data_IF_211647126197
#
_entry.id   IF_211647126197
#
_cell.length_a   1.000
_cell.length_b   1.000
_cell.length_c   1.000
_cell.angle_alpha   90.00
_cell.angle_beta   90.00
_cell.angle_gamma   90.00
#
_symmetry.space_group_name_H-M   'P 1'
#
loop_
_entity.id
_entity.type
_entity.pdbx_description
1 polymer ?
#
# COMPACT_ATOMS: atom_id res chain seq x y z
N UNK A 1 9.61 -3.09 -12.09
CA UNK A 1 8.84 -1.72 -11.77
C UNK A 1 7.21 -1.87 -11.65
N UNK A 2 6.69 -0.99 -10.85
CA UNK A 2 5.42 -1.33 -10.65
C UNK A 2 5.10 -0.14 -11.81
N UNK A 3 4.01 -0.09 -12.54
CA UNK A 3 3.08 0.53 -13.27
C UNK A 3 2.09 0.72 -13.14
N UNK A 4 1.53 1.78 -12.48
CA UNK A 4 -0.19 2.57 -12.39
C UNK A 4 -0.50 2.84 -13.36
N UNK A 5 -1.75 1.80 -13.67
CA UNK A 5 -2.70 1.63 -14.49
C UNK A 5 -3.70 1.80 -14.21
N UNK A 6 -4.59 2.40 -15.15
CA UNK A 6 -6.08 3.06 -14.60
C UNK A 6 -6.72 1.90 -14.84
N UNK A 7 -6.86 0.79 -15.08
CA UNK A 7 -7.66 -0.26 -15.44
C UNK A 7 -7.31 -1.22 -14.82
N UNK A 8 -6.58 -1.46 -14.06
CA UNK A 8 -5.91 -2.91 -13.15
C UNK A 8 -6.58 -2.32 -12.08
N UNK A 9 -6.96 -1.71 -11.22
CA UNK A 9 -7.39 -1.13 -10.17
C UNK A 9 -9.13 -1.95 -10.07
N UNK A 10 -9.26 -2.55 -8.52
CA UNK A 10 -10.80 -2.83 -7.97
C UNK A 10 -10.94 -2.31 -7.00
N UNK A 11 -12.53 -3.12 -7.05
CA UNK A 11 -13.17 -2.45 -5.57
C UNK A 11 -12.81 -3.73 -4.31
N UNK A 12 -13.15 -3.42 -3.40
CA UNK A 12 -13.01 -4.84 -2.64
C UNK A 12 -14.22 -5.96 -2.85
N UNK A 13 -15.38 -5.48 -3.68
CA UNK A 13 -16.23 -6.70 -4.43
C UNK A 13 -15.30 -7.26 -5.38
N UNK A 14 -14.39 -6.83 -6.16
CA UNK A 14 -13.87 -7.06 -6.92
C UNK A 14 -14.45 -6.98 -8.33
N UNK A 15 -14.88 -5.30 -8.21
CA UNK A 15 -15.51 -4.58 -9.43
C UNK A 15 -14.17 -3.83 -9.88
N UNK A 16 -14.60 -3.87 -10.89
CA UNK A 16 -13.44 -2.78 -11.84
C UNK A 16 -13.76 -1.12 -11.69
N UNK A 17 -12.29 -0.69 -11.70
CA UNK A 17 -12.60 1.16 -11.35
C UNK A 17 -12.47 1.19 -12.67
N UNK A 18 -13.28 2.10 -13.79
CA UNK A 18 -12.31 2.82 -15.29
C UNK A 18 -11.35 3.51 -15.01
N UNK A 19 -11.72 4.35 -13.84
CA UNK A 19 -11.00 5.86 -13.65
C UNK A 19 -10.04 5.82 -12.51
N UNK A 20 -9.08 5.17 -11.87
CA UNK A 20 -8.49 5.32 -10.38
C UNK A 20 -8.29 7.00 -10.46
N UNK A 21 -8.19 7.83 -10.96
CA UNK A 21 -7.51 9.07 -10.48
C UNK A 21 -9.40 9.93 -10.66
N UNK A 22 -10.15 9.86 -10.92
CA UNK A 22 -11.27 10.37 -10.82
C UNK A 22 -12.07 9.82 -9.32
N UNK A 23 -11.60 8.51 -9.29
CA UNK A 23 -12.42 7.74 -8.12
C UNK A 23 -11.58 8.17 -6.63
N UNK A 24 -10.45 8.41 -6.91
CA UNK A 24 -9.69 9.20 -6.07
C UNK A 24 -9.70 10.44 -5.49
N UNK A 25 -9.97 11.06 -6.19
CA UNK A 25 -10.24 12.36 -6.73
C UNK A 25 -11.74 12.47 -5.86
N UNK A 26 -12.72 12.11 -6.22
CA UNK A 26 -14.09 12.05 -5.63
C UNK A 26 -14.09 11.77 -4.35
N UNK A 27 -13.17 10.47 -3.79
CA UNK A 27 -13.50 10.22 -1.77
C UNK A 27 -12.52 11.12 -1.50
N UNK A 28 -11.36 11.97 -2.21
CA UNK A 28 -10.36 12.58 -1.30
C UNK A 28 -11.06 13.96 -0.86
N UNK A 29 -11.63 14.87 -1.49
CA UNK A 29 -12.54 15.61 -1.19
C UNK A 29 -13.00 16.01 -0.10
N UNK A 30 -13.68 14.51 0.26
CA UNK A 30 -14.59 14.03 1.39
C UNK A 30 -13.93 14.10 3.08
N UNK A 31 -14.15 15.64 3.29
CA UNK A 31 -13.24 15.40 4.81
C UNK A 31 -13.97 14.10 5.72
N UNK A 32 -14.95 13.20 5.41
CA UNK A 32 -15.12 12.05 6.34
C UNK A 32 -13.08 11.18 6.21
N UNK A 33 -13.07 11.28 5.16
CA UNK A 33 -12.23 10.22 5.36
C UNK A 33 -10.86 10.84 5.45
N UNK A 34 -10.19 9.41 6.09
CA UNK A 34 -8.62 9.38 5.74
C UNK A 34 -7.87 8.96 4.98
N UNK A 35 -7.06 8.87 4.53
CA UNK A 35 -6.37 7.88 3.16
C UNK A 35 -5.32 7.36 3.77
N UNK A 36 -4.85 6.33 3.13
CA UNK A 36 -3.98 5.22 3.82
C UNK A 36 -4.07 4.16 2.61
N UNK A 37 -2.55 3.44 2.23
CA UNK A 37 -1.94 2.83 1.30
C UNK A 37 -1.07 1.87 2.03
N UNK A 38 -1.22 0.40 1.62
CA UNK A 38 -0.85 -0.37 2.32
C UNK A 38 -0.24 -2.01 0.79
N UNK A 39 0.63 -2.58 1.11
CA UNK A 39 1.01 -3.38 0.37
C UNK A 39 1.76 -4.46 0.70
N UNK A 40 0.96 -5.39 0.65
CA UNK A 40 1.70 -7.06 0.79
C UNK A 40 1.86 -7.71 -0.33
N UNK A 41 2.24 -8.71 -0.05
CA UNK A 41 3.24 -9.35 -1.49
C UNK A 41 3.13 -11.00 -1.14
N UNK A 42 3.11 -12.08 -2.04
CA UNK A 42 3.32 -13.87 -1.79
C UNK A 42 4.42 -14.24 -2.85
N UNK A 43 5.06 -14.79 -2.35
CA UNK A 43 5.98 -15.53 -3.11
C UNK A 43 5.74 -16.75 -3.31
N UNK A 44 5.50 -17.13 -5.07
CA UNK A 44 4.53 -18.39 -5.49
C UNK A 44 6.13 -19.46 -6.25
N UNK A 45 6.42 -20.12 -6.35
CA UNK A 45 7.67 -21.11 -7.40
C UNK A 45 8.10 -20.29 -8.60
N UNK A 46 7.29 -19.75 -9.10
CA UNK A 46 8.43 -18.86 -10.19
C UNK A 46 7.49 -17.64 -10.36
N UNK A 47 7.08 -16.88 -9.47
CA UNK A 47 6.35 -15.71 -9.59
C UNK A 47 6.08 -15.16 -8.28
N UNK A 48 5.80 -13.37 -7.85
CA UNK A 48 5.31 -13.04 -6.70
C UNK A 48 4.04 -12.08 -7.12
N UNK A 49 3.29 -12.35 -6.28
CA UNK A 49 1.71 -12.00 -6.68
C UNK A 49 2.07 -10.27 -5.48
N UNK A 50 2.01 -9.04 -6.10
CA UNK A 50 1.91 -8.01 -5.47
C UNK A 50 1.01 -7.56 -5.14
N UNK A 51 0.26 -6.70 -4.24
CA UNK A 51 -1.35 -6.34 -4.35
C UNK A 51 -0.79 -4.85 -3.43
N UNK A 52 -1.35 -3.96 -3.59
CA UNK A 52 -1.78 -2.53 -3.17
C UNK A 52 -2.87 -1.72 -2.94
N UNK A 53 -3.31 -1.70 -1.62
CA UNK A 53 -4.54 -0.77 -1.70
C UNK A 53 -4.34 0.37 -0.96
N UNK A 54 -5.40 1.02 -1.73
CA UNK A 54 -5.68 2.45 -0.98
C UNK A 54 -6.72 2.50 -0.45
N UNK A 55 -7.20 2.50 1.22
CA UNK A 55 -8.22 2.07 1.57
C UNK A 55 -8.50 3.93 2.13
N UNK A 56 -9.76 4.49 1.84
CA UNK A 56 -10.75 5.62 2.52
C UNK A 56 -11.36 5.10 3.78
N UNK A 57 -10.78 5.14 4.99
CA UNK A 57 -11.59 5.44 6.17
C UNK A 57 -12.16 6.72 6.62
N UNK A 58 -13.23 6.02 6.85
CA UNK A 58 -14.75 7.24 7.86
C UNK A 58 -14.44 6.20 9.32
N UNK A 59 -13.32 6.96 10.15
CA UNK A 59 -13.67 6.77 11.77
C UNK A 59 -15.28 6.23 12.20
N UNK A 60 -14.92 5.13 12.54
CA UNK A 60 -16.45 4.66 13.22
C UNK A 60 -17.61 4.02 12.44
N UNK A 61 -17.31 3.94 11.01
CA UNK A 61 -17.89 3.37 10.12
C UNK A 61 -17.03 2.68 8.58
N UNK A 62 -16.27 1.99 9.31
CA UNK A 62 -15.66 1.32 8.11
C UNK A 62 -14.70 2.16 7.00
N UNK A 63 -14.21 0.92 6.07
CA UNK A 63 -13.54 1.57 5.16
C UNK A 63 -13.91 1.26 3.50
N UNK A 64 -13.48 1.94 2.76
CA UNK A 64 -14.07 2.06 1.31
C UNK A 64 -12.70 1.71 0.75
N UNK A 65 -12.30 0.58 -0.02
CA UNK A 65 -11.02 0.03 -0.65
C UNK A 65 -10.80 0.07 -2.14
N UNK A 66 -10.18 0.51 -2.81
CA UNK A 66 -9.21 0.21 -4.13
C UNK A 66 -8.33 -0.81 -4.09
N UNK A 67 -7.87 -1.65 -4.99
CA UNK A 67 -6.47 -2.27 -4.67
C UNK A 67 -6.67 -2.62 -6.21
N UNK A 68 -4.79 -3.11 -6.54
CA UNK A 68 -4.35 -3.15 -7.87
C UNK A 68 -3.31 -4.76 -7.45
N UNK A 69 -3.40 -5.59 -8.49
CA UNK A 69 -2.74 -6.52 -8.14
C UNK A 69 -2.01 -6.61 -8.93
N UNK A 70 -0.63 -6.90 -9.45
CA UNK A 70 0.20 -7.40 -10.03
C UNK A 70 1.39 -8.69 -10.14
N UNK A 71 1.77 -8.86 -10.86
CA UNK A 71 2.34 -10.57 -11.14
C UNK A 71 3.66 -9.51 -11.11
N UNK A 72 4.93 -10.10 -10.84
CA UNK A 72 6.15 -9.69 -10.73
C UNK A 72 7.00 -10.78 -10.74
N UNK A 73 8.65 -10.28 -11.10
CA UNK A 73 9.30 -11.73 -10.74
C UNK A 73 9.94 -11.82 -9.14
N UNK A 74 10.04 -12.66 -8.59
CA UNK A 74 10.43 -13.23 -7.70
C UNK A 74 11.42 -12.69 -7.19
N UNK A 75 11.49 -12.42 -5.91
CA UNK A 75 12.71 -11.11 -4.90
C UNK A 75 13.77 -12.33 -4.37
N UNK A 76 14.77 -12.21 -3.92
CA UNK A 76 16.12 -13.07 -3.60
C UNK A 76 15.84 -12.73 -2.52
N UNK A 77 15.51 -11.95 -1.45
CA UNK A 77 15.11 -12.19 0.07
C UNK A 77 14.26 -11.54 0.52
N UNK A 78 13.81 -12.01 2.11
CA UNK A 78 12.94 -11.12 2.40
C UNK A 78 12.88 -9.55 2.70
N UNK A 79 14.24 -9.18 2.76
CA UNK A 79 14.87 -7.93 2.95
C UNK A 79 14.15 -6.83 1.21
N UNK A 80 14.82 -7.70 0.06
CA UNK A 80 14.20 -6.92 -0.80
C UNK A 80 12.51 -6.94 -1.19
N UNK A 81 11.91 -8.03 0.01
CA UNK A 81 10.22 -8.09 -0.68
C UNK A 81 9.89 -6.88 0.40
N UNK A 82 10.21 -6.76 1.32
CA UNK A 82 9.96 -5.56 2.52
C UNK A 82 9.85 -3.97 1.54
N UNK A 83 11.38 -3.61 1.01
CA UNK A 83 11.78 -2.50 0.32
C UNK A 83 10.93 -2.48 -1.25
N UNK A 84 11.07 -3.65 -1.82
CA UNK A 84 9.48 -3.72 -2.86
C UNK A 84 8.05 -2.97 -2.70
N UNK A 85 7.76 -3.85 -1.51
CA UNK A 85 6.66 -3.67 -0.99
C UNK A 85 6.16 -1.93 -0.92
N UNK A 86 7.59 -1.65 -0.15
CA UNK A 86 7.19 -0.32 0.41
C UNK A 86 7.47 0.77 -0.64
N UNK A 87 8.04 0.08 -1.71
CA UNK A 87 8.33 1.29 -2.81
C UNK A 87 7.16 0.91 -3.98
N UNK A 88 6.41 -0.06 -3.68
CA UNK A 88 4.60 0.15 -4.18
C UNK A 88 3.72 1.16 -3.81
N UNK A 89 4.34 0.40 -2.47
CA UNK A 89 3.28 1.94 -1.63
C UNK A 89 3.49 3.19 -1.68
N UNK A 90 4.85 3.91 -2.00
CA UNK A 90 5.41 5.13 -1.91
C UNK A 90 4.69 5.63 -3.62
N UNK A 91 4.72 4.73 -4.22
CA UNK A 91 4.37 5.17 -5.70
C UNK A 91 3.20 5.48 -5.81
N UNK A 92 2.11 4.91 -5.17
CA UNK A 92 0.86 4.95 -5.28
C UNK A 92 0.14 6.00 -4.02
N UNK A 93 1.34 6.26 -2.89
CA UNK A 93 1.22 7.46 -2.01
C UNK A 93 1.50 8.64 -2.79
N UNK A 94 2.17 8.46 -3.72
CA UNK A 94 2.65 10.19 -4.57
C UNK A 94 2.05 10.44 -5.59
N UNK A 95 1.10 9.04 -6.67
CA UNK A 95 -0.15 9.16 -6.85
C UNK A 95 -1.22 10.14 -6.26
N UNK A 96 -1.43 9.56 -5.19
CA UNK A 96 -2.53 10.41 -4.50
C UNK A 96 -2.29 11.51 -4.17
N UNK A 97 -1.39 12.30 -3.45
CA UNK A 97 -0.69 13.14 -3.40
C UNK A 97 -0.78 13.82 -4.23
N UNK A 98 -0.37 13.79 -5.75
CA UNK A 98 -0.38 14.55 -6.67
C UNK A 98 -1.83 14.89 -7.17
N UNK A 99 -2.45 14.34 -7.58
CA UNK A 99 -4.13 14.01 -7.55
C UNK A 99 -4.58 14.89 -6.86
N UNK A 100 -4.53 14.80 -5.22
CA UNK A 100 -5.44 15.07 -4.24
C UNK A 100 -5.15 16.22 -3.56
N UNK A 101 -3.75 16.58 -3.69
CA UNK A 101 -3.05 17.30 -2.53
C UNK A 101 -2.80 16.87 -1.19
N UNK A 102 -3.38 15.59 -1.11
CA UNK A 102 -3.83 14.98 0.37
C UNK A 102 -2.16 13.68 0.57
N UNK A 103 -1.63 13.75 1.71
CA UNK A 103 -0.47 12.80 1.98
C UNK A 103 -0.90 12.22 3.10
N UNK A 104 -1.08 10.77 1.71
CA UNK A 104 -2.02 9.43 2.17
C UNK A 104 -0.83 9.42 3.85
N UNK A 105 -1.27 8.07 4.78
CA UNK A 105 -0.70 6.88 5.57
C UNK A 105 -0.34 6.13 4.93
N UNK A 106 1.34 5.75 5.14
CA UNK A 106 1.96 4.79 4.36
C UNK A 106 1.95 3.45 6.04
N UNK A 107 1.52 2.34 5.15
CA UNK A 107 1.07 1.16 6.30
C UNK A 107 2.31 0.04 5.89
N UNK A 108 3.23 -0.20 6.41
CA UNK A 108 4.69 -1.08 5.99
C UNK A 108 4.50 -2.27 6.82
N UNK A 109 4.69 -3.85 6.38
CA UNK A 109 4.50 -4.95 6.74
C UNK A 109 5.90 -4.78 7.94
N UNK A 110 6.05 -3.91 8.55
CA UNK A 110 7.54 -4.64 9.42
C UNK A 110 7.17 -4.93 10.89
N UNK A 111 7.10 -5.60 11.24
CA UNK A 111 7.54 -6.06 12.81
C UNK A 111 8.30 -5.37 13.72
N UNK A 112 7.97 -4.55 14.56
CA UNK A 112 9.34 -3.68 15.40
C UNK A 112 9.80 -4.94 16.28
N UNK A 113 8.93 -5.78 16.72
CA UNK A 113 9.18 -6.69 17.75
C UNK A 113 9.99 -7.89 17.27
N UNK A 114 10.55 -7.79 16.49
CA UNK A 114 11.55 -8.98 15.80
C UNK A 114 13.39 -8.91 16.00
N UNK A 115 14.08 -10.04 15.48
CA UNK A 115 15.20 -9.52 15.88
C UNK A 115 15.87 -8.37 14.98
N UNK A 116 17.20 -8.40 15.75
CA UNK A 116 18.54 -6.97 15.34
C UNK A 116 17.95 -6.73 13.62
N UNK A 117 18.05 -7.49 12.65
CA UNK A 117 18.13 -8.06 11.46
C UNK A 117 17.00 -7.30 11.15
N UNK A 118 15.61 -6.93 11.40
CA UNK A 118 14.25 -6.59 11.73
C UNK A 118 14.39 -4.97 11.41
N UNK A 119 15.02 -4.51 12.77
CA UNK A 119 15.34 -3.19 13.18
C UNK A 119 15.76 -2.64 12.46
N UNK A 120 17.25 -2.68 11.76
CA UNK A 120 17.87 -2.31 10.32
C UNK A 120 16.87 -2.28 9.18
N UNK A 121 15.83 -3.39 8.91
CA UNK A 121 15.06 -3.13 7.98
C UNK A 121 13.67 -1.96 8.52
N UNK A 122 13.34 -2.30 9.85
CA UNK A 122 12.72 -1.37 10.04
C UNK A 122 13.41 0.00 9.87
N UNK A 123 14.01 0.89 10.69
CA UNK A 123 14.96 2.25 10.16
C UNK A 123 14.76 2.22 9.37
N UNK A 124 14.93 1.67 8.06
CA UNK A 124 15.35 1.87 6.60
C UNK A 124 14.16 1.85 5.63
N UNK A 125 12.98 1.18 6.39
CA UNK A 125 11.53 1.50 5.68
C UNK A 125 11.35 2.98 6.50
N UNK A 126 11.08 3.24 7.43
CA UNK A 126 11.05 4.16 8.31
C UNK A 126 11.01 5.16 7.75
N UNK A 127 12.61 5.44 7.37
CA UNK A 127 13.50 6.57 6.65
C UNK A 127 12.92 7.02 5.32
N UNK A 128 12.61 5.70 4.53
CA UNK A 128 11.87 5.67 3.05
C UNK A 128 11.27 7.01 3.32
N UNK A 129 10.03 6.05 4.08
CA UNK A 129 8.84 6.96 3.99
C UNK A 129 8.93 8.29 4.66
N UNK A 130 9.60 8.24 5.86
CA UNK A 130 9.21 9.74 6.29
C UNK A 130 9.59 10.74 5.67
N UNK A 131 11.18 10.07 4.93
CA UNK A 131 11.87 10.98 3.98
C UNK A 131 11.26 11.82 2.67
N UNK A 132 10.36 10.89 2.28
CA UNK A 132 8.99 11.43 1.09
C UNK A 132 8.08 11.82 2.05
N UNK A 133 7.89 12.67 2.74
CA UNK A 133 7.42 13.08 3.63
C UNK A 133 5.73 12.39 4.24
N UNK A 134 5.98 11.00 4.28
CA UNK A 134 4.19 10.69 4.43
C UNK A 134 4.95 10.25 6.19
N UNK A 135 3.52 10.10 6.19
CA UNK A 135 3.38 9.73 7.83
C UNK A 135 3.33 7.87 7.28
N UNK A 136 3.91 7.20 8.73
CA UNK A 136 4.13 5.67 8.34
C UNK A 136 4.09 4.94 9.78
N UNK A 137 2.43 3.94 9.58
CA UNK A 137 2.32 3.18 10.75
C UNK A 137 2.82 1.51 10.22
N UNK A 138 3.07 0.75 11.27
CA UNK A 138 4.27 -0.18 11.24
C UNK A 138 2.64 -1.51 11.92
N UNK A 139 3.01 -2.73 11.93
CA UNK A 139 2.68 -3.95 12.49
C UNK A 139 2.97 -3.81 14.52
N UNK A 140 2.07 -3.71 15.45
CA UNK A 140 0.56 -4.14 14.56
C UNK A 140 -0.54 -3.13 13.81
N UNK A 141 -0.14 -2.14 13.60
CA UNK A 141 -0.76 -1.48 13.26
C UNK A 141 -1.17 -0.88 11.74
N UNK A 142 -0.42 -1.48 11.28
CA UNK A 142 -0.46 -1.66 9.43
C UNK A 142 -2.10 -2.07 9.23
N UNK A 143 -2.83 -1.93 9.16
CA UNK A 143 -4.15 -2.33 9.12
C UNK A 143 -4.15 -2.20 7.15
N UNK A 144 -3.64 -1.25 6.74
CA UNK A 144 -3.97 -1.15 5.34
C UNK A 144 -2.98 -2.23 4.66
N UNK A 145 -1.46 -2.78 4.97
CA UNK A 145 -1.18 -3.59 4.86
C UNK A 145 -2.02 -5.01 4.56
N UNK A 146 -2.64 -5.32 5.90
CA UNK A 146 -3.11 -6.39 6.45
C UNK A 146 -4.59 -6.56 5.65
N UNK A 147 -5.03 -5.26 4.50
CA UNK A 147 -6.50 -5.59 3.49
C UNK A 147 -5.76 -5.91 2.57
N UNK A 148 -4.52 -5.50 1.82
CA UNK A 148 -3.46 -6.19 0.76
C UNK A 148 -3.53 -7.40 0.91
N UNK A 149 -2.85 -8.11 2.06
CA UNK A 149 -2.80 -9.48 2.28
C UNK A 149 -3.74 -10.41 1.55
N UNK A 150 -5.11 -9.71 2.12
CA UNK A 150 -6.21 -10.52 1.69
C UNK A 150 -6.73 -11.07 -0.08
N UNK A 151 -5.80 -10.24 -1.24
CA UNK A 151 -5.89 -10.24 -2.06
C UNK A 151 -4.84 -10.80 -2.95
N UNK A 152 -3.52 -11.12 -1.97
CA UNK A 152 -2.68 -11.43 -2.63
C UNK A 152 -2.41 -13.18 -2.85
N UNK A 153 -3.53 -14.20 -2.29
CA UNK A 153 -3.54 -15.23 -2.89
C UNK A 153 -4.37 -15.40 -4.42
#
# INVERSE_FOLDING_TARGET
MIHLQDNDWVTLGGKPIPDITSHVRSLAVDDRYTLHVGTDSKQFTEYTIITTAICFREPGHGVIVAYQRQKINNYGSVYERLIQETLASLAVAEFISTISGISPTVHADVNIKEEALSNRVLSTIMGMVKGMGYPVVVKPDAWAADIADMFTR
#
